data_IF_893843687266
#
_entry.id   IF_893843687266
#
_cell.length_a   1.000
_cell.length_b   1.000
_cell.length_c   1.000
_cell.angle_alpha   90.00
_cell.angle_beta   90.00
_cell.angle_gamma   90.00
#
_symmetry.space_group_name_H-M   'P 1'
#
loop_
_entity.id
_entity.type
_entity.pdbx_description
1 polymer ?
#
# COMPACT_ATOMS: atom_id res chain seq x y z
N UNK A 1 14.92 -13.99 -9.94
CA UNK A 1 14.26 -13.93 -8.04
C UNK A 1 12.75 -14.06 -8.24
N UNK A 2 12.84 -15.47 -7.16
CA UNK A 2 11.87 -15.77 -7.42
C UNK A 2 11.07 -15.56 -6.18
N UNK A 3 9.84 -16.59 -6.07
CA UNK A 3 8.79 -15.88 -4.49
C UNK A 3 9.94 -16.01 -2.96
N UNK A 4 9.99 -15.52 -2.33
CA UNK A 4 10.63 -15.62 -1.20
C UNK A 4 9.88 -15.87 0.25
N UNK A 5 10.06 -16.67 1.32
CA UNK A 5 8.91 -17.06 2.42
C UNK A 5 9.89 -17.11 3.57
N UNK A 6 9.58 -16.33 4.55
CA UNK A 6 10.22 -16.31 5.59
C UNK A 6 8.92 -16.73 6.81
N UNK A 7 9.08 -17.69 7.78
CA UNK A 7 8.68 -17.49 9.39
C UNK A 7 9.12 -17.51 10.47
N UNK A 8 8.45 -16.50 11.21
CA UNK A 8 8.74 -16.03 12.10
C UNK A 8 8.39 -16.42 13.64
N UNK A 9 9.03 -17.22 14.80
CA UNK A 9 7.77 -17.78 15.93
C UNK A 9 8.34 -16.72 17.25
N UNK A 10 7.62 -16.02 17.54
CA UNK A 10 7.57 -15.10 18.63
C UNK A 10 6.90 -15.03 19.49
N UNK A 11 6.69 -14.10 20.80
CA UNK A 11 5.80 -14.46 21.93
C UNK A 11 4.85 -13.31 21.28
N UNK A 12 3.83 -13.84 20.79
CA UNK A 12 2.54 -12.56 20.47
C UNK A 12 1.35 -13.78 20.50
N UNK A 13 0.20 -12.86 20.62
CA UNK A 13 -0.63 -13.41 20.96
C UNK A 13 -1.85 -14.02 19.29
N UNK A 14 -1.86 -13.03 18.65
CA UNK A 14 -1.87 -13.74 17.07
C UNK A 14 -1.01 -13.63 16.12
N UNK A 15 -0.91 -14.29 14.93
CA UNK A 15 -0.58 -14.57 14.20
C UNK A 15 -0.46 -13.46 13.69
N UNK A 16 0.80 -12.68 12.01
CA UNK A 16 0.20 -11.70 11.14
C UNK A 16 0.71 -11.91 9.88
N UNK A 17 0.15 -12.00 8.60
CA UNK A 17 0.44 -12.15 7.52
C UNK A 17 1.13 -10.75 7.02
N UNK A 18 2.14 -10.89 6.05
CA UNK A 18 3.01 -9.85 5.24
C UNK A 18 2.92 -10.33 4.02
N UNK A 19 2.51 -9.97 2.73
CA UNK A 19 3.22 -10.03 1.37
C UNK A 19 3.85 -8.12 1.22
N UNK A 20 5.04 -8.64 0.42
CA UNK A 20 5.49 -7.16 0.02
C UNK A 20 6.35 -7.68 -1.49
N UNK A 21 6.15 -6.66 -2.09
CA UNK A 21 6.73 -6.53 -3.89
C UNK A 21 7.63 -5.16 -3.90
N UNK A 22 9.01 -5.91 -4.71
CA UNK A 22 9.85 -4.37 -4.90
C UNK A 22 9.32 -3.75 -5.90
N UNK A 23 9.08 -2.38 -5.58
CA UNK A 23 8.99 -1.36 -6.05
C UNK A 23 9.59 -0.36 -6.65
N UNK A 24 9.63 0.64 -7.53
CA UNK A 24 10.75 1.88 -7.68
C UNK A 24 10.33 2.63 -6.98
N UNK A 25 11.44 3.53 -6.51
CA UNK A 25 11.42 5.02 -6.31
C UNK A 25 10.45 6.54 -6.72
N UNK A 26 10.56 7.19 -6.09
CA UNK A 26 9.70 8.37 -6.69
C UNK A 26 10.18 9.03 -7.62
N UNK A 27 11.70 8.53 -8.60
CA UNK A 27 11.60 8.25 -9.44
C UNK A 27 11.33 8.01 -10.43
N UNK A 28 10.19 7.25 -10.59
CA UNK A 28 9.36 6.52 -11.40
C UNK A 28 8.46 7.32 -11.56
N UNK A 29 7.77 7.27 -12.86
CA UNK A 29 6.80 7.94 -13.38
C UNK A 29 5.79 7.07 -12.74
N UNK A 30 5.46 5.67 -12.37
CA UNK A 30 4.48 5.12 -11.98
C UNK A 30 4.76 5.36 -10.51
N UNK A 31 5.35 5.94 -9.96
CA UNK A 31 5.23 6.65 -8.30
C UNK A 31 3.52 6.88 -7.64
N UNK A 32 3.38 7.73 -8.54
CA UNK A 32 1.86 8.16 -8.54
C UNK A 32 0.69 7.54 -8.35
N UNK A 33 1.00 6.90 -9.39
CA UNK A 33 0.16 5.29 -9.54
C UNK A 33 0.20 4.36 -8.35
N UNK A 34 1.46 3.71 -7.99
CA UNK A 34 1.90 3.08 -6.42
C UNK A 34 1.03 3.82 -5.35
N UNK A 35 1.75 5.09 -5.13
CA UNK A 35 1.20 6.15 -4.19
C UNK A 35 -0.84 6.00 -4.11
N UNK A 36 -1.41 5.82 -5.03
CA UNK A 36 -2.63 5.76 -5.46
C UNK A 36 -3.32 4.54 -5.23
N UNK A 37 -2.81 3.43 -5.57
CA UNK A 37 -3.02 1.95 -5.47
C UNK A 37 -2.70 1.74 -3.78
N UNK A 38 -1.76 2.54 -3.42
CA UNK A 38 -1.66 2.34 -1.71
C UNK A 38 -3.02 2.61 -1.10
N UNK A 39 -2.99 4.15 -1.40
CA UNK A 39 -4.61 4.51 -0.56
C UNK A 39 -5.62 3.51 -0.86
N UNK A 40 -6.01 3.11 -1.88
CA UNK A 40 -7.08 2.14 -2.46
C UNK A 40 -6.94 1.27 -1.86
N UNK A 41 -6.16 0.68 -1.80
CA UNK A 41 -5.74 -0.96 -1.17
C UNK A 41 -6.09 -1.12 0.39
N UNK A 42 -5.19 -0.11 1.35
CA UNK A 42 -5.12 0.40 2.57
C UNK A 42 -5.20 1.54 3.49
N UNK A 43 -5.48 2.59 3.04
CA UNK A 43 -5.79 3.84 3.01
C UNK A 43 -7.23 4.61 3.86
N UNK A 44 -7.19 3.54 4.88
CA UNK A 44 -8.34 3.34 6.17
C UNK A 44 -9.41 2.73 5.60
N UNK A 45 -10.71 3.06 6.13
CA UNK A 45 -11.76 2.39 6.64
C UNK A 45 -12.73 2.38 5.27
N UNK A 46 -12.51 3.16 4.07
CA UNK A 46 -12.81 2.76 2.89
C UNK A 46 -12.11 2.05 1.72
N UNK A 47 -10.84 1.72 2.25
CA UNK A 47 -10.28 0.75 1.88
C UNK A 47 -10.58 -0.38 0.99
N UNK A 48 -10.03 -1.22 -0.11
CA UNK A 48 -10.98 -2.61 -0.46
C UNK A 48 -10.31 -3.36 0.85
N UNK A 49 -8.87 -3.47 1.26
CA UNK A 49 -8.55 -4.78 2.38
C UNK A 49 -9.54 -4.44 3.83
N UNK A 50 -9.64 -3.18 4.31
CA UNK A 50 -10.55 -3.00 5.22
C UNK A 50 -11.89 -3.64 5.00
N UNK A 51 -12.57 -2.90 3.98
CA UNK A 51 -13.76 -3.45 3.34
C UNK A 51 -13.97 -4.86 3.53
N UNK A 52 -13.27 -5.20 2.65
CA UNK A 52 -13.41 -6.79 2.11
C UNK A 52 -12.83 -7.91 3.92
N UNK A 53 -11.70 -7.92 4.23
CA UNK A 53 -11.11 -8.82 5.09
C UNK A 53 -11.92 -8.19 6.63
N UNK A 54 -11.78 -7.00 6.81
CA UNK A 54 -12.28 -6.66 8.15
C UNK A 54 -14.15 -6.20 8.57
N UNK A 55 -14.21 -5.67 7.06
CA UNK A 55 -15.88 -4.82 7.93
C UNK A 55 -16.80 -6.27 7.18
N UNK A 56 -17.07 -6.72 6.03
CA UNK A 56 -17.74 -7.61 4.92
C UNK A 56 -17.40 -8.70 5.27
N UNK A 57 -16.51 -9.77 5.59
CA UNK A 57 -15.98 -11.29 5.85
C UNK A 57 -15.57 -11.57 7.16
N UNK A 58 -14.74 -10.65 7.95
CA UNK A 58 -14.65 -10.36 8.94
C UNK A 58 -13.65 -11.81 9.32
N UNK A 59 -12.68 -11.64 7.89
CA UNK A 59 -11.75 -13.14 8.13
C UNK A 59 -10.77 -12.21 8.75
N UNK A 60 -10.37 -10.79 8.74
CA UNK A 60 -9.09 -10.28 9.31
C UNK A 60 -9.89 -9.13 11.10
N UNK A 61 -9.15 -9.03 11.59
CA UNK A 61 -9.13 -8.09 12.87
C UNK A 61 -8.58 -7.06 12.07
N UNK A 62 -7.51 -6.85 11.64
CA UNK A 62 -6.84 -5.51 11.49
C UNK A 62 -6.06 -6.13 10.02
N UNK A 63 -6.18 -5.21 8.65
CA UNK A 63 -5.49 -4.91 7.57
C UNK A 63 -5.20 -3.48 7.02
N UNK A 64 -3.71 -3.60 6.38
CA UNK A 64 -3.64 -2.84 6.14
C UNK A 64 -2.03 -3.03 5.29
N UNK A 65 -1.48 -1.61 4.64
CA UNK A 65 -0.33 -1.84 3.83
C UNK A 65 0.15 0.12 3.61
N UNK A 66 1.47 -0.14 2.77
CA UNK A 66 1.68 0.89 2.44
C UNK A 66 2.83 0.84 1.33
N UNK A 67 2.65 2.11 0.45
CA UNK A 67 4.02 2.37 -0.17
C UNK A 67 4.70 3.67 0.44
N UNK A 68 5.39 3.89 0.32
CA UNK A 68 6.51 5.06 0.94
C UNK A 68 7.15 5.64 -0.66
N UNK A 69 6.21 6.45 -0.70
CA UNK A 69 6.66 7.84 -1.91
C UNK A 69 8.50 8.50 -1.48
N UNK A 70 8.20 9.10 -0.03
CA UNK A 70 9.15 9.28 0.44
C UNK A 70 10.69 8.37 0.06
N UNK A 71 11.15 7.32 -0.57
CA UNK A 71 11.88 6.94 -0.85
C UNK A 71 13.44 7.46 -2.01
N UNK A 72 14.89 6.83 -1.59
CA UNK A 72 16.05 7.23 -2.44
C UNK A 72 15.72 6.29 -3.10
N UNK A 73 15.77 5.26 -2.70
CA UNK A 73 16.13 4.12 -3.42
C UNK A 73 14.75 3.31 -4.01
N UNK A 74 14.99 1.99 -4.85
CA UNK A 74 13.53 1.11 -4.81
C UNK A 74 13.12 0.82 -3.59
N UNK A 75 12.05 0.36 -3.11
CA UNK A 75 11.52 0.33 -1.71
C UNK A 75 10.22 -0.82 -2.27
N UNK A 76 9.91 -1.01 -0.98
CA UNK A 76 8.95 -2.20 -1.00
C UNK A 76 7.41 -1.31 -1.25
N UNK A 77 6.47 -2.07 -1.87
CA UNK A 77 4.89 -1.97 -1.45
C UNK A 77 4.35 -3.29 -0.82
N UNK A 78 4.01 -3.16 0.25
CA UNK A 78 3.45 -4.28 1.42
C UNK A 78 2.30 -3.64 1.97
N UNK A 79 1.71 -4.90 2.26
CA UNK A 79 0.56 -5.20 2.32
C UNK A 79 0.28 -6.12 3.91
N UNK A 80 -0.47 -5.92 5.06
CA UNK A 80 -0.77 -6.97 6.24
C UNK A 80 -2.12 -7.31 6.28
N UNK A 81 -2.23 -8.47 6.90
CA UNK A 81 -3.24 -8.74 8.25
C UNK A 81 -3.29 -10.01 9.00
N UNK A 82 -3.70 -9.20 10.12
CA UNK A 82 -4.25 -10.04 11.63
C UNK A 82 -5.43 -11.17 11.33
N UNK A 83 -5.46 -11.94 11.65
CA UNK A 83 -6.82 -13.37 11.49
C UNK A 83 -8.00 -13.16 12.78
N UNK A 84 -8.84 -13.10 12.40
CA UNK A 84 -9.96 -13.47 13.77
C UNK A 84 -9.60 -14.64 14.16
N UNK A 85 -10.24 -14.65 15.72
CA UNK A 85 -9.99 -16.28 16.07
C UNK A 85 -10.76 -16.78 15.63
N UNK A 86 -10.23 -18.01 14.81
CA UNK A 86 -10.86 -19.08 14.36
C UNK A 86 -10.09 -19.22 12.52
N UNK A 87 -9.64 -17.76 12.05
CA UNK A 87 -9.36 -17.83 11.03
C UNK A 87 -7.38 -18.35 11.23
N UNK A 88 -6.94 -18.33 9.87
CA UNK A 88 -5.61 -18.79 9.61
C UNK A 88 -4.64 -17.45 8.95
N UNK A 89 -3.49 -17.94 8.99
CA UNK A 89 -2.81 -16.36 8.11
C UNK A 89 -2.55 -17.44 6.80
N UNK A 90 -2.71 -18.28 6.93
CA UNK A 90 -2.41 -18.99 5.21
C UNK A 90 -4.00 -18.60 4.32
N UNK A 91 -5.21 -18.82 5.21
CA UNK A 91 -6.27 -17.74 4.70
C UNK A 91 -5.75 -16.41 3.91
N UNK A 92 -5.59 -15.74 5.15
CA UNK A 92 -5.44 -14.37 4.35
C UNK A 92 -4.27 -13.76 4.10
N UNK A 93 -3.16 -14.89 3.52
CA UNK A 93 -2.13 -14.83 2.80
C UNK A 93 -3.21 -15.05 1.48
N UNK A 94 -3.84 -15.59 0.95
CA UNK A 94 -4.31 -16.01 -0.13
C UNK A 94 -5.80 -14.75 -0.57
N UNK A 95 -6.25 -14.10 0.47
CA UNK A 95 -7.04 -13.53 0.15
C UNK A 95 -6.48 -11.83 -0.27
N UNK A 96 -4.81 -11.55 0.38
CA UNK A 96 -4.35 -10.58 0.58
C UNK A 96 -3.92 -10.54 -1.67
N UNK A 97 -3.31 -12.02 -1.99
CA UNK A 97 -3.11 -12.35 -2.93
C UNK A 97 -4.33 -11.70 -3.97
N UNK A 98 -5.06 -12.33 -3.66
CA UNK A 98 -6.50 -12.07 -4.36
C UNK A 98 -6.95 -10.61 -4.47
N UNK A 99 -6.78 -9.88 -3.76
CA UNK A 99 -6.64 -8.19 -3.78
C UNK A 99 -6.06 -7.75 -4.54
N UNK A 100 -4.81 -7.91 -4.77
CA UNK A 100 -3.60 -7.73 -5.25
C UNK A 100 -3.96 -8.24 -7.08
N UNK A 101 -4.17 -9.48 -7.49
CA UNK A 101 -4.20 -9.84 -8.63
C UNK A 101 -6.02 -9.50 -9.33
N UNK A 102 -6.76 -9.16 -8.33
CA UNK A 102 -7.96 -8.58 -8.86
C UNK A 102 -7.58 -7.21 -9.09
N UNK A 103 -6.90 -6.33 -9.11
CA UNK A 103 -6.27 -4.98 -9.25
C UNK A 103 -5.99 -4.95 -10.75
N UNK A 104 -5.20 -6.08 -11.42
CA UNK A 104 -4.88 -6.27 -12.90
C UNK A 104 -6.05 -6.12 -13.68
N UNK A 105 -7.23 -6.89 -12.95
CA UNK A 105 -8.33 -7.37 -14.27
C UNK A 105 -9.54 -6.45 -13.57
N UNK A 106 -9.76 -5.91 -13.06
CA UNK A 106 -10.91 -5.81 -12.08
C UNK A 106 -10.53 -3.85 -12.28
N UNK A 107 -11.07 -2.85 -12.95
CA UNK A 107 -10.98 -1.55 -13.45
C UNK A 107 -11.08 -1.27 -11.77
N UNK A 108 -10.27 0.02 -11.12
CA UNK A 108 -10.74 0.51 -10.03
C UNK A 108 -11.76 1.73 -10.61
N UNK A 109 -12.89 1.69 -10.13
CA UNK A 109 -13.92 2.64 -10.34
C UNK A 109 -13.61 4.04 -10.15
N UNK A 110 -14.15 5.05 -11.03
CA UNK A 110 -14.10 6.42 -10.86
C UNK A 110 -14.52 7.23 -9.47
N UNK A 111 -15.01 6.34 -9.05
CA UNK A 111 -15.43 7.36 -6.97
C UNK A 111 -14.34 6.22 -5.94
N UNK A 112 -13.81 5.43 -6.36
CA UNK A 112 -12.67 4.98 -5.67
C UNK A 112 -11.40 5.63 -6.12
N UNK A 113 -11.26 5.67 -7.21
CA UNK A 113 -9.88 6.44 -7.89
C UNK A 113 -10.02 8.12 -7.04
N UNK A 114 -11.48 8.93 -7.78
CA UNK A 114 -11.42 10.20 -6.69
C UNK A 114 -11.32 10.30 -5.03
N UNK A 115 -11.63 9.58 -4.36
CA UNK A 115 -11.81 9.18 -3.32
C UNK A 115 -10.15 9.30 -2.53
N UNK A 116 -9.22 8.24 -3.55
CA UNK A 116 -8.19 8.00 -2.98
C UNK A 116 -7.41 8.85 -3.42
N UNK A 117 -6.99 9.67 -4.11
CA UNK A 117 -6.52 11.11 -4.73
C UNK A 117 -7.19 11.94 -4.11
N UNK A 118 -8.27 12.22 -3.31
CA UNK A 118 -8.62 13.68 -2.04
C UNK A 118 -8.55 13.20 -0.98
N UNK A 119 -7.80 12.06 -0.44
CA UNK A 119 -7.28 11.42 0.64
C UNK A 119 -5.91 11.90 0.72
N UNK A 120 -5.22 11.92 -0.43
CA UNK A 120 -4.12 11.90 -0.28
C UNK A 120 -3.76 13.73 -0.16
N UNK A 121 -4.42 14.08 -1.10
CA UNK A 121 -4.46 15.83 -1.18
C UNK A 121 -4.64 16.53 0.29
N UNK A 122 -5.84 15.88 0.89
CA UNK A 122 -6.44 16.54 2.43
C UNK A 122 -4.90 15.94 2.80
N UNK A 123 -4.26 15.13 2.95
CA UNK A 123 -3.30 14.61 3.86
C UNK A 123 -1.93 15.45 3.77
N UNK A 124 -1.66 15.87 2.32
CA UNK A 124 -1.20 17.07 2.20
C UNK A 124 -1.57 18.38 2.46
N UNK A 125 -2.65 18.72 2.43
CA UNK A 125 -3.42 19.99 3.04
C UNK A 125 -3.29 20.18 4.78
N UNK A 126 -3.10 19.25 5.04
CA UNK A 126 -3.46 18.88 7.07
C UNK A 126 -1.64 18.93 6.96
N UNK A 127 -0.65 19.03 5.99
CA UNK A 127 0.60 19.22 6.97
C UNK A 127 0.59 20.80 6.73
N UNK A 128 0.45 21.35 6.04
CA UNK A 128 0.53 22.90 6.32
C UNK A 128 -0.12 24.01 7.34
N UNK A 129 -1.67 22.94 8.21
CA UNK A 129 -1.33 23.48 9.75
C UNK A 129 -0.30 23.58 10.64
N UNK A 130 0.43 23.43 10.31
CA UNK A 130 1.60 23.10 11.79
C UNK A 130 3.06 23.58 10.42
N UNK A 131 3.29 24.49 11.28
CA UNK A 131 5.00 25.27 10.84
C UNK A 131 6.09 23.96 10.97
N UNK A 132 6.24 22.51 11.96
CA UNK A 132 6.83 21.71 12.12
C UNK A 132 6.45 20.67 10.67
N UNK A 133 5.08 20.43 10.98
CA UNK A 133 4.79 19.67 9.43
C UNK A 133 5.44 20.31 8.19
N UNK A 134 5.01 21.08 7.77
CA UNK A 134 5.29 22.10 6.84
C UNK A 134 6.96 22.02 6.43
N UNK A 135 8.16 22.02 7.38
CA UNK A 135 9.47 22.29 7.05
C UNK A 135 9.78 20.87 7.46
N UNK A 136 9.20 19.59 8.00
CA UNK A 136 9.28 18.07 8.18
C UNK A 136 9.07 17.59 6.24
N UNK A 137 8.32 18.42 5.78
CA UNK A 137 7.45 17.75 4.55
C UNK A 137 8.10 18.42 3.55
N UNK A 138 9.42 19.82 3.66
CA UNK A 138 9.70 20.07 2.86
C UNK A 138 10.77 19.55 2.92
N UNK A 139 11.63 19.02 3.99
CA UNK A 139 12.86 18.61 4.25
C UNK A 139 12.60 16.99 3.56
N UNK A 140 11.58 15.96 3.51
CA UNK A 140 11.53 14.98 2.98
C UNK A 140 11.25 15.23 1.73
N UNK A 141 10.70 15.97 0.61
CA UNK A 141 10.93 16.03 -0.43
C UNK A 141 12.72 16.73 -0.52
N UNK A 142 13.25 17.98 0.05
CA UNK A 142 14.67 17.44 -0.49
C UNK A 142 15.62 16.40 -0.19
N UNK A 143 15.73 15.73 0.60
CA UNK A 143 16.07 13.93 0.96
C UNK A 143 15.78 13.48 -0.41
N UNK A 144 14.37 13.51 -0.84
CA UNK A 144 14.88 12.48 -2.27
C UNK A 144 14.39 13.18 -3.69
N UNK A 145 15.22 14.58 -3.85
CA UNK A 145 15.57 14.92 -5.35
C UNK A 145 15.01 16.07 -5.34
N UNK A 146 15.11 17.29 -3.25
CA UNK A 146 15.00 18.85 -3.79
C UNK A 146 12.84 19.15 -3.28
N UNK A 147 13.30 20.13 -2.50
CA UNK A 147 12.08 20.65 -1.94
C UNK A 147 10.74 21.08 -3.30
N UNK A 148 11.65 21.53 -3.92
CA UNK A 148 10.48 21.93 -5.66
C UNK A 148 9.90 20.71 -5.76
N UNK A 149 10.02 19.85 -5.37
CA UNK A 149 9.20 17.87 -6.22
C UNK A 149 7.76 18.13 -5.41
N UNK A 150 7.53 19.05 -4.48
CA UNK A 150 6.43 19.46 -3.68
C UNK A 150 5.24 20.15 -4.40
N UNK A 151 6.02 20.91 -5.57
CA UNK A 151 4.66 21.63 -6.38
C UNK A 151 4.17 21.33 -7.56
N UNK A 152 4.72 19.96 -7.86
CA UNK A 152 4.87 18.99 -8.91
C UNK A 152 3.31 17.56 -8.87
N UNK A 153 3.52 17.34 -7.34
CA UNK A 153 3.19 16.29 -6.82
C UNK A 153 1.76 15.71 -6.42
N UNK A 154 0.61 17.08 -6.09
CA UNK A 154 -0.58 16.88 -6.54
C UNK A 154 -0.79 17.09 -7.91
N UNK A 155 -0.47 17.10 -8.66
CA UNK A 155 -0.93 17.87 -9.70
C UNK A 155 -0.09 16.00 -10.84
N UNK A 156 0.95 15.47 -10.43
CA UNK A 156 1.00 13.76 -10.74
C UNK A 156 -0.49 13.04 -10.04
N UNK A 157 -0.54 13.08 -8.68
CA UNK A 157 -1.42 12.56 -8.17
C UNK A 157 -2.91 12.48 -8.73
N UNK A 158 -3.16 13.86 -9.40
CA UNK A 158 -4.75 13.86 -10.20
C UNK A 158 -4.36 13.76 -11.70
N UNK A 159 -2.89 13.80 -12.02
CA UNK A 159 -3.06 12.84 -13.20
C UNK A 159 -3.09 11.30 -13.68
N UNK A 160 -3.34 10.76 -12.72
CA UNK A 160 -3.08 9.32 -12.28
C UNK A 160 -4.69 8.79 -12.96
N UNK A 161 -4.59 7.49 -14.07
CA UNK A 161 -6.00 7.54 -14.72
C UNK A 161 -6.29 5.93 -13.90
N UNK A 162 -7.15 4.96 -13.71
CA UNK A 162 -7.07 3.92 -13.47
C UNK A 162 -6.68 2.94 -14.66
N UNK A 163 -6.77 3.38 -15.95
CA UNK A 163 -5.61 2.90 -17.02
C UNK A 163 -3.96 2.58 -16.12
N UNK A 164 -3.69 4.07 -15.50
CA UNK A 164 -2.56 3.56 -14.64
C UNK A 164 -2.46 2.27 -13.74
N UNK A 165 -3.40 2.35 -13.15
CA UNK A 165 -3.23 1.42 -11.96
C UNK A 165 -3.16 0.19 -12.54
N UNK A 166 -4.29 -0.23 -13.45
CA UNK A 166 -4.24 -1.44 -13.81
C UNK A 166 -3.07 -1.94 -14.39
N UNK A 167 -2.62 -1.09 -15.10
CA UNK A 167 -0.92 -1.73 -15.80
C UNK A 167 -0.08 -1.59 -14.68
N UNK A 168 0.47 -0.78 -14.12
CA UNK A 168 1.19 -0.38 -12.57
C UNK A 168 1.04 -2.01 -11.90
N UNK A 169 -0.31 -2.02 -11.72
CA UNK A 169 -0.28 -3.76 -10.86
C UNK A 169 0.03 -4.82 -11.60
N UNK A 170 -0.05 -4.55 -13.00
CA UNK A 170 0.38 -5.62 -13.47
C UNK A 170 2.04 -5.95 -13.93
N UNK A 171 2.87 -4.61 -13.99
CA UNK A 171 4.02 -4.61 -14.38
C UNK A 171 4.72 -4.91 -13.19
N UNK A 172 3.63 -4.49 -11.98
CA UNK A 172 4.85 -4.04 -10.15
C UNK A 172 4.97 -5.78 -9.48
N UNK A 173 3.49 -6.23 -9.62
CA UNK A 173 2.77 -6.86 -8.81
C UNK A 173 2.91 -8.87 -9.21
N UNK A 174 3.75 -8.99 -10.35
CA UNK A 174 4.24 -10.36 -10.87
C UNK A 174 3.50 -11.49 -9.58
N UNK A 175 2.90 -12.47 -9.70
CA UNK A 175 3.49 -13.80 -8.78
C UNK A 175 4.51 -14.27 -8.19
N UNK A 176 5.83 -14.27 -9.24
CA UNK A 176 6.66 -14.61 -8.40
C UNK A 176 7.39 -14.05 -8.01
N UNK A 177 7.39 -12.57 -7.96
CA UNK A 177 8.20 -11.54 -7.04
C UNK A 177 7.85 -10.90 -6.17
N UNK A 178 7.30 -11.78 -5.33
CA UNK A 178 6.42 -11.37 -3.72
C UNK A 178 7.65 -12.21 -3.09
N UNK A 179 7.19 -11.56 -1.87
CA UNK A 179 8.26 -11.57 -0.55
C UNK A 179 6.62 -12.10 0.46
N UNK A 180 7.13 -12.83 1.38
CA UNK A 180 5.85 -13.33 2.00
C UNK A 180 6.66 -13.33 3.64
N UNK A 181 6.03 -12.56 4.35
CA UNK A 181 6.55 -12.94 5.81
C UNK A 181 5.28 -13.20 7.33
N UNK A 182 5.55 -15.04 7.39
CA UNK A 182 4.50 -15.02 8.33
C UNK A 182 4.75 -15.10 9.99
N UNK A 183 4.59 -14.02 10.61
CA UNK A 183 4.71 -14.13 12.05
C UNK A 183 3.51 -15.19 13.00
N UNK A 184 3.77 -15.86 13.72
CA UNK A 184 3.46 -16.87 14.59
C UNK A 184 3.62 -16.92 15.68
N UNK A 185 2.83 -16.95 16.71
CA UNK A 185 3.00 -17.07 18.26
C UNK A 185 3.56 -18.49 18.67
N UNK A 186 4.62 -18.52 19.58
CA UNK A 186 4.93 -19.59 19.93
C UNK A 186 4.20 -19.87 21.06
N UNK A 187 4.26 -21.27 21.51
CA UNK A 187 3.42 -21.58 22.36
C UNK A 187 4.05 -21.82 23.50
#
# INVERSE_FOLDING_TARGET
>A
NGERRVAVKKQAELPIVYLAWHVPSQRSNDAPALEVLSTILAGGRASRLYRDLVYQRQLALEAGGDYSYFAIDPNLFWFWATPMPGQTAETLEKELIAHMDRLKSEPVTEEELARAKNQIEAAMVFQEDSIHRRASLLARFEVIGGFTLKDSFIARIRAVTAADLTRVASTWFAPDKKSIGILQPKE
#
